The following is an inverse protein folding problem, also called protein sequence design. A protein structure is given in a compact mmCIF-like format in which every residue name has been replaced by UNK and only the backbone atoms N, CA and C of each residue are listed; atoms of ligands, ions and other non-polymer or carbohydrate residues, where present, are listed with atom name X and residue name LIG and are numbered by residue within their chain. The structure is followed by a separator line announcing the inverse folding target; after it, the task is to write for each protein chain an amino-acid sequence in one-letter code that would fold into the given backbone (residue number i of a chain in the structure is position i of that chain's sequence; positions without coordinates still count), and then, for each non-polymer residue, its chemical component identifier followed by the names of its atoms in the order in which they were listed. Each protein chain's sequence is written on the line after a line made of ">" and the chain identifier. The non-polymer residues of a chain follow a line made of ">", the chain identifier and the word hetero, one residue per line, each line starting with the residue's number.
data_IF_508019332538
#
_entry.id   IF_508019332538
#
_cell.length_a   1.000
_cell.length_b   1.000
_cell.length_c   1.000
_cell.angle_alpha   90.00
_cell.angle_beta   90.00
_cell.angle_gamma   90.00
#
_symmetry.space_group_name_H-M   'P 1'
#
loop_
_entity.id
_entity.type
_entity.pdbx_description
1 polymer ?
#
# COMPACT_ATOMS: atom_id res chain seq x y z
N UNK A 1 1.07 -1.33 17.24
CA UNK A 1 1.06 -2.28 16.82
C UNK A 1 2.69 -2.47 15.67
N UNK A 2 3.04 -3.64 15.58
CA UNK A 2 3.92 -4.01 14.84
C UNK A 2 3.47 -4.65 13.25
N UNK A 3 4.31 -4.91 12.25
CA UNK A 3 4.61 -5.19 11.12
C UNK A 3 3.83 -6.63 11.18
N UNK A 4 4.17 -7.77 11.92
CA UNK A 4 3.93 -8.90 11.33
C UNK A 4 2.52 -9.35 12.34
N UNK A 5 2.50 -8.55 13.63
CA UNK A 5 1.14 -8.43 14.10
C UNK A 5 0.12 -7.79 12.93
N UNK A 6 0.01 -7.03 12.43
CA UNK A 6 -0.82 -6.51 11.47
C UNK A 6 -0.99 -7.14 10.26
N UNK A 7 0.27 -8.38 9.49
CA UNK A 7 0.20 -9.08 8.31
C UNK A 7 -1.19 -10.44 9.17
N UNK A 8 -1.12 -10.58 10.34
CA UNK A 8 -1.76 -11.85 10.81
C UNK A 8 -3.27 -11.50 10.68
N UNK A 9 -3.45 -9.77 11.53
CA UNK A 9 -4.90 -9.13 11.51
C UNK A 9 -5.19 -9.18 9.72
N UNK A 10 -4.86 -8.11 8.69
CA UNK A 10 -4.82 -8.42 7.73
C UNK A 10 -5.61 -9.89 7.06
N UNK A 11 -4.35 -10.97 7.64
CA UNK A 11 -4.60 -11.92 6.74
C UNK A 11 -6.07 -13.09 7.11
N UNK A 12 -6.37 -12.82 8.92
CA UNK A 12 -7.54 -13.30 9.47
C UNK A 12 -8.87 -12.30 8.71
N UNK A 13 -8.84 -10.98 8.56
CA UNK A 13 -9.78 -10.44 8.16
C UNK A 13 -10.28 -10.96 6.38
N UNK A 14 -9.36 -11.07 5.89
CA UNK A 14 -9.52 -11.62 4.18
C UNK A 14 -10.02 -13.43 4.18
N UNK A 15 -9.44 -13.89 5.27
CA UNK A 15 -10.04 -15.48 5.11
C UNK A 15 -11.45 -15.73 5.13
N UNK A 16 -12.11 -14.64 5.94
CA UNK A 16 -13.44 -14.59 6.39
C UNK A 16 -14.09 -13.70 5.11
N UNK A 17 -13.64 -13.29 4.16
CA UNK A 17 -13.97 -12.92 2.62
C UNK A 17 -14.52 -13.88 1.91
N UNK A 18 -15.26 -13.92 1.11
CA UNK A 18 -16.33 -14.78 0.08
C UNK A 18 -14.96 -14.73 -1.33
N UNK A 19 -14.04 -14.31 -1.34
CA UNK A 19 -12.88 -14.29 -2.40
C UNK A 19 -11.76 -14.71 -2.16
N UNK A 20 -11.33 -16.31 -2.38
CA UNK A 20 -9.96 -16.96 -2.38
C UNK A 20 -9.44 -17.39 -0.76
N UNK A 21 -8.95 -18.14 -0.90
CA UNK A 21 -7.96 -18.96 0.36
C UNK A 21 -6.96 -17.90 -0.07
N UNK A 22 -6.49 -17.04 0.54
CA UNK A 22 -5.29 -16.03 0.74
C UNK A 22 -4.53 -16.78 1.39
N UNK A 23 -3.37 -17.85 0.70
CA UNK A 23 -2.45 -18.88 1.74
C UNK A 23 -1.72 -17.50 2.38
N UNK A 24 -0.89 -18.17 3.82
CA UNK A 24 -0.59 -17.67 4.83
C UNK A 24 0.97 -16.18 3.57
N UNK A 25 1.39 -17.01 3.30
CA UNK A 25 2.44 -17.28 2.39
C UNK A 25 2.17 -16.06 1.45
N UNK A 26 1.06 -15.52 0.45
CA UNK A 26 0.87 -14.36 0.23
C UNK A 26 0.84 -13.23 0.80
N UNK A 27 0.74 -13.20 1.97
CA UNK A 27 0.73 -12.02 3.10
C UNK A 27 2.25 -11.74 3.60
N UNK A 28 3.20 -12.40 3.85
CA UNK A 28 4.55 -12.56 3.87
C UNK A 28 5.41 -11.80 2.36
N UNK A 29 4.85 -12.18 1.16
CA UNK A 29 5.11 -11.66 0.11
C UNK A 29 4.66 -10.21 -0.09
N UNK A 30 3.31 -9.92 -0.06
CA UNK A 30 2.97 -8.29 0.27
C UNK A 30 3.78 -7.63 1.28
N UNK A 31 3.95 -8.30 2.21
CA UNK A 31 4.84 -7.25 3.19
C UNK A 31 5.77 -7.18 3.07
N UNK A 32 6.36 -8.01 2.42
CA UNK A 32 8.22 -8.17 2.14
C UNK A 32 8.13 -7.03 0.89
N UNK A 33 6.89 -6.86 -0.04
CA UNK A 33 7.20 -5.92 -1.35
C UNK A 33 6.80 -4.49 -0.58
N UNK A 34 5.83 -4.40 0.72
CA UNK A 34 5.97 -3.20 1.39
C UNK A 34 7.02 -2.57 1.79
N UNK A 35 8.25 -3.02 2.16
CA UNK A 35 9.06 -3.28 2.84
C UNK A 35 10.02 -2.83 1.50
N UNK A 36 10.40 -3.25 0.82
CA UNK A 36 10.96 -2.97 -0.68
C UNK A 36 10.64 -1.52 -1.29
N UNK A 37 9.13 -1.31 -1.64
CA UNK A 37 8.89 -0.05 -1.55
C UNK A 37 8.97 1.48 -0.34
N UNK A 38 9.65 0.53 0.78
CA UNK A 38 9.83 1.89 1.53
C UNK A 38 8.84 2.17 2.33
N UNK A 39 7.60 1.24 2.34
CA UNK A 39 5.89 1.71 3.10
C UNK A 39 5.92 0.62 4.43
N UNK A 40 6.68 -0.06 4.76
CA UNK A 40 7.28 -0.57 5.80
C UNK A 40 8.14 -0.85 6.80
N UNK A 41 8.80 -0.65 7.84
CA UNK A 41 9.87 -0.10 8.49
C UNK A 41 10.73 -2.00 7.94
N UNK A 42 12.25 -1.49 7.77
CA UNK A 42 12.98 -2.48 6.91
C UNK A 42 14.39 -2.64 7.75
N UNK A 43 14.28 -4.26 7.47
CA UNK A 43 15.22 -4.23 8.49
C UNK A 43 15.40 -5.29 9.89
N UNK A 44 16.14 -6.05 10.08
CA UNK A 44 15.66 -6.75 11.24
C UNK A 44 16.21 -5.78 12.69
N UNK A 45 16.79 -5.06 12.40
CA UNK A 45 16.89 -3.68 13.76
C UNK A 45 15.46 -3.09 14.03
N UNK A 46 14.98 -2.99 12.66
CA UNK A 46 13.66 -2.30 13.07
C UNK A 46 12.17 -2.91 13.12
N UNK A 47 12.36 -4.68 13.48
CA UNK A 47 11.22 -5.32 13.43
C UNK A 47 10.38 -5.00 14.78
N UNK A 48 11.16 -4.21 15.98
CA UNK A 48 10.58 -3.53 17.27
C UNK A 48 9.96 -2.13 17.04
N UNK A 49 10.02 -1.68 15.72
CA UNK A 49 9.52 -0.39 15.22
C UNK A 49 8.12 -0.50 15.12
N UNK A 50 7.38 0.36 15.55
CA UNK A 50 5.51 0.38 15.99
C UNK A 50 5.14 1.14 14.71
N UNK A 51 4.06 0.67 13.70
CA UNK A 51 4.25 0.69 12.77
C UNK A 51 3.38 2.49 12.97
N UNK A 52 3.51 2.76 11.99
CA UNK A 52 2.42 4.48 12.11
C UNK A 52 1.51 4.43 11.22
N UNK A 53 0.28 5.28 11.63
CA UNK A 53 -0.92 4.99 10.89
C UNK A 53 -0.64 5.12 9.37
N UNK A 54 0.02 5.55 8.96
CA UNK A 54 0.48 5.78 7.40
C UNK A 54 1.07 3.99 6.80
N UNK A 55 1.74 3.52 8.11
CA UNK A 55 2.42 2.45 7.28
C UNK A 55 1.07 1.30 7.23
N UNK A 56 0.16 1.72 8.35
CA UNK A 56 -1.19 0.34 7.87
C UNK A 56 -2.02 0.82 7.09
N UNK A 57 -2.46 2.12 6.70
CA UNK A 57 -2.52 2.41 5.36
C UNK A 57 -1.99 2.09 4.34
N UNK A 58 -0.35 2.19 4.21
CA UNK A 58 0.01 1.31 2.93
C UNK A 58 -0.51 0.03 2.54
N UNK A 59 -0.19 -0.99 3.84
CA UNK A 59 -0.62 -2.13 4.26
C UNK A 59 -2.35 -2.05 3.74
N UNK A 60 -2.68 -1.64 4.17
CA UNK A 60 -4.77 -1.38 3.42
C UNK A 60 -4.39 -1.78 1.90
N UNK A 61 -3.89 -0.76 1.76
CA UNK A 61 -3.69 -0.71 0.12
C UNK A 61 -2.90 -1.51 -0.92
N UNK A 62 -2.07 -2.13 -0.16
CA UNK A 62 -1.45 -3.65 -0.53
C UNK A 62 -1.81 -4.78 -0.78
N UNK A 63 -3.08 -4.92 -0.66
CA UNK A 63 -4.15 -5.87 -0.51
C UNK A 63 -4.73 -6.07 -1.87
N UNK A 64 -4.55 -4.85 -2.51
CA UNK A 64 -5.45 -4.72 -3.48
C UNK A 64 -4.69 -5.24 -4.73
N UNK A 65 -3.44 -5.36 -5.15
CA UNK A 65 -3.20 -6.36 -6.21
C UNK A 65 -3.59 -7.68 -6.19
N UNK A 66 -3.13 -8.15 -7.21
CA UNK A 66 -3.54 -9.96 -7.25
C UNK A 66 -2.47 -10.45 -7.12
N UNK A 67 -1.27 -9.86 -7.52
CA UNK A 67 0.36 -10.33 -7.15
C UNK A 67 0.87 -9.60 -5.87
N UNK A 68 1.16 -10.77 -5.27
CA UNK A 68 1.05 -9.83 -3.89
C UNK A 68 2.70 -8.78 -4.16
N UNK A 69 3.74 -9.43 -5.19
CA UNK A 69 4.78 -8.88 -5.22
C UNK A 69 4.59 -7.27 -5.82
N UNK A 70 3.58 -6.77 -6.30
CA UNK A 70 2.89 -5.72 -6.65
C UNK A 70 2.63 -4.70 -5.71
N UNK A 71 2.41 -5.67 -4.55
CA UNK A 71 1.85 -4.54 -3.38
C UNK A 71 2.21 -3.28 -2.90
N UNK A 72 3.61 -3.18 -2.88
CA UNK A 72 4.29 -2.11 -2.43
C UNK A 72 4.02 -1.13 -3.56
N UNK A 73 3.80 -1.45 -5.08
CA UNK A 73 3.94 -0.33 -6.23
C UNK A 73 2.58 0.48 -5.65
N UNK A 74 1.59 -0.77 -5.71
CA UNK A 74 0.30 -0.35 -5.43
C UNK A 74 -0.35 0.87 -4.65
N UNK A 75 0.54 0.17 -3.07
CA UNK A 75 0.53 1.14 -1.99
C UNK A 75 0.96 2.56 -2.36
N UNK A 76 2.16 2.91 -3.17
CA UNK A 76 2.91 3.98 -3.45
C UNK A 76 1.86 4.50 -4.33
N UNK A 77 1.00 4.39 -5.56
CA UNK A 77 0.16 4.99 -6.39
C UNK A 77 -1.12 5.02 -5.41
N UNK A 78 -1.92 4.49 -4.42
CA UNK A 78 -3.01 4.59 -4.03
C UNK A 78 -2.67 5.85 -2.76
N UNK A 79 -1.64 5.48 -2.17
CA UNK A 79 -1.58 6.81 -1.15
C UNK A 79 -1.07 8.18 -1.51
N UNK A 80 -0.67 8.65 -2.96
CA UNK A 80 -0.49 9.75 -3.60
C UNK A 80 -2.18 10.48 -4.17
N UNK A 81 -3.47 9.02 -4.36
CA UNK A 81 -4.44 10.03 -4.65
C UNK A 81 -5.26 10.74 -3.57
N UNK A 82 -5.67 12.30 -4.49
CA UNK A 82 -6.15 13.53 -4.10
C UNK A 82 -8.01 13.36 -4.02
N UNK A 83 -8.16 14.34 -3.43
CA UNK A 83 -9.87 14.35 -3.48
C UNK A 83 -10.05 15.29 -4.73
N UNK A 84 -11.10 14.95 -5.59
CA UNK A 84 -11.74 15.58 -6.49
C UNK A 84 -12.29 16.45 -5.89
N UNK A 85 -12.26 17.93 -6.34
CA UNK A 85 -12.68 19.43 -5.73
C UNK A 85 -12.22 19.50 -4.28
N UNK A 86 -10.64 19.28 -4.40
CA UNK A 86 -10.19 19.09 -3.22
C UNK A 86 -10.66 18.90 -1.28
N UNK A 87 -9.89 19.00 -0.50
CA UNK A 87 -10.20 18.77 0.20
C UNK A 87 -11.33 18.95 1.15
N UNK A 88 -12.27 20.10 0.95
CA UNK A 88 -13.51 20.58 1.24
C UNK A 88 -14.48 19.34 0.63
N UNK A 89 -14.45 19.09 -0.04
CA UNK A 89 -15.29 18.09 -1.15
C UNK A 89 -15.26 16.42 -0.57
N UNK A 90 -14.02 16.36 0.21
CA UNK A 90 -13.49 14.85 0.64
C UNK A 90 -14.28 14.73 2.14
N UNK A 91 -14.09 13.33 2.15
CA UNK A 91 -14.44 13.04 3.37
C UNK A 91 -13.55 12.89 4.95
N UNK A 92 -14.56 13.66 5.63
CA UNK A 92 -13.91 14.55 6.73
C UNK A 92 -12.27 15.56 6.86
N UNK A 93 -12.67 16.07 5.16
CA UNK A 93 -11.57 17.20 4.94
C UNK A 93 -9.89 16.43 4.35
N UNK A 94 -10.31 15.23 4.38
CA UNK A 94 -9.08 14.65 3.60
C UNK A 94 -8.11 14.83 2.82
N UNK A 95 -7.03 15.61 3.22
CA UNK A 95 -5.74 16.00 1.49
C UNK A 95 -6.04 14.64 0.73
N UNK A 96 -6.05 13.60 1.34
CA UNK A 96 -5.43 12.20 0.64
C UNK A 96 -6.55 10.91 1.14
N UNK A 97 -5.86 9.94 0.13
CA UNK A 97 -7.09 8.49 0.43
C UNK A 97 -6.12 7.76 1.97
N UNK A 98 -4.81 7.94 1.77
CA UNK A 98 -4.48 7.68 3.01
C UNK A 98 -4.94 8.51 4.06
N UNK A 99 -4.83 9.62 4.40
CA UNK A 99 -5.55 10.48 5.80
C UNK A 99 -7.12 10.04 5.81
N UNK A 100 -7.79 9.73 4.48
CA UNK A 100 -9.29 8.82 5.00
C UNK A 100 -9.13 7.58 5.85
N UNK A 101 -7.94 6.19 5.69
CA UNK A 101 -7.38 5.56 6.35
C UNK A 101 -7.66 5.66 7.53
N UNK A 102 -6.50 7.10 7.83
CA UNK A 102 -5.77 7.32 9.14
C UNK A 102 -6.95 7.68 9.72
N UNK A 103 -7.97 8.82 9.60
CA UNK A 103 -9.27 9.05 9.83
C UNK A 103 -9.76 8.19 10.48
N UNK A 104 -10.18 6.90 9.63
CA UNK A 104 -11.20 5.61 9.65
C UNK A 104 -10.46 5.20 11.03
N UNK A 105 -9.16 5.46 11.55
CA UNK A 105 -8.36 4.51 12.25
C UNK A 105 -8.94 5.17 13.99
N UNK A 106 -8.23 6.68 13.65
CA UNK A 106 -8.20 7.62 14.79
C UNK A 106 -9.87 7.50 15.52
N UNK A 107 -10.58 7.89 14.52
CA UNK A 107 -12.13 8.85 14.75
C UNK A 107 -13.57 7.95 14.56
N UNK A 108 -13.64 8.01 15.74
CA UNK A 108 -15.33 7.01 16.23
C UNK A 108 -16.60 7.19 15.19
N UNK A 109 -16.39 8.59 14.83
CA UNK A 109 -17.34 9.68 14.10
C UNK A 109 -17.59 9.39 13.06
N UNK A 110 -15.80 9.64 12.57
CA UNK A 110 -15.90 9.21 10.86
C UNK A 110 -16.32 7.80 10.82
N UNK A 111 -15.71 6.85 11.82
CA UNK A 111 -16.45 5.37 11.69
C UNK A 111 -17.67 5.47 11.35
N UNK A 112 -18.40 5.89 12.07
CA UNK A 112 -20.00 5.50 12.56
C UNK A 112 -20.64 6.32 10.56
N UNK A 113 -19.98 6.83 10.45
CA UNK A 113 -20.73 7.91 9.12
C UNK A 113 -20.19 7.15 8.22
N UNK A 114 -19.12 5.83 7.75
CA UNK A 114 -18.77 5.88 6.77
C UNK A 114 -19.44 4.68 6.43
N UNK A 115 -19.51 4.15 5.02
CA UNK A 115 -19.95 3.41 4.64
C UNK A 115 -19.05 2.47 3.98
N UNK A 116 -18.63 2.51 2.77
CA UNK A 116 -17.89 1.82 2.13
C UNK A 116 -16.24 2.44 1.30
N UNK A 117 -15.62 1.96 1.16
CA UNK A 117 -14.43 2.63 0.32
C UNK A 117 -14.18 1.44 -0.79
N UNK A 118 -13.85 1.99 -2.08
CA UNK A 118 -13.79 1.16 -3.00
C UNK A 118 -12.21 1.96 -3.76
N UNK A 119 -11.65 1.10 -4.17
CA UNK A 119 -10.05 1.43 -4.53
C UNK A 119 -10.12 0.49 -5.80
N UNK A 120 -9.50 1.17 -6.65
CA UNK A 120 -9.71 0.88 -8.71
C UNK A 120 -7.92 1.20 -8.43
N UNK A 121 -7.66 -0.30 -9.10
CA UNK A 121 -5.76 -0.05 -9.72
C UNK A 121 -5.62 -1.05 -11.22
N UNK A 122 -5.55 -0.17 -12.27
CA UNK A 122 -5.01 -0.62 -13.34
C UNK A 122 -3.37 -1.21 -13.30
N UNK A 123 -3.22 -2.52 -13.18
CA UNK A 123 -2.03 -3.18 -13.13
C UNK A 123 -1.61 -3.11 -14.40
N UNK A 124 -1.56 -3.38 -15.27
CA UNK A 124 -1.14 -3.53 -17.01
C UNK A 124 -1.52 -2.03 -17.41
N UNK A 125 0.01 -1.57 -17.80
CA UNK A 125 0.03 -0.41 -18.35
C UNK A 125 1.66 0.40 -18.23
N UNK A 126 1.61 1.20 -18.95
CA UNK A 126 3.31 1.98 -19.14
C UNK A 126 2.97 2.60 -17.81
N UNK A 127 1.71 3.30 -17.21
CA UNK A 127 1.04 4.01 -15.87
C UNK A 127 0.44 3.77 -15.65
N UNK A 128 0.97 3.02 -13.99
CA UNK A 128 -0.24 2.17 -13.47
C UNK A 128 -1.19 3.28 -12.48
N UNK A 129 -2.84 3.46 -12.82
CA UNK A 129 -3.50 4.16 -12.37
C UNK A 129 -4.06 3.32 -11.76
N UNK A 130 -4.85 4.76 -10.62
CA UNK A 130 -5.76 4.28 -9.53
C UNK A 130 -6.73 5.13 -8.88
N UNK A 131 -7.80 4.83 -8.14
CA UNK A 131 -8.40 5.46 -8.09
C UNK A 131 -9.42 5.37 -6.65
N UNK A 132 -10.04 6.42 -5.89
CA UNK A 132 -10.95 5.55 -5.04
C UNK A 132 -12.36 6.36 -5.01
N UNK A 133 -13.00 5.77 -4.56
CA UNK A 133 -14.46 5.98 -3.87
C UNK A 133 -14.74 6.06 -2.45
N UNK A 134 -15.10 6.78 -1.88
CA UNK A 134 -15.36 6.66 -0.26
C UNK A 134 -16.67 7.26 -0.48
N UNK A 135 -17.88 6.38 -0.12
CA UNK A 135 -19.35 6.53 0.51
C UNK A 135 -19.63 6.89 2.20
N UNK A 136 -20.17 7.62 2.32
CA UNK A 136 -20.54 8.03 3.65
C UNK A 136 -21.86 8.67 3.93
N UNK A 137 -22.45 8.95 5.19
CA UNK A 137 -22.92 9.97 5.42
C UNK A 137 -22.82 11.26 6.05
N UNK A 138 -23.70 11.84 5.81
CA UNK A 138 -23.16 13.25 5.90
C UNK A 138 -25.17 13.89 6.28
N UNK A 139 -25.60 14.47 7.31
CA UNK A 139 -26.73 14.97 7.34
C UNK A 139 -27.75 13.98 7.08
N UNK A 140 -27.92 13.00 7.47
CA UNK A 140 -28.34 11.75 7.21
C UNK A 140 -28.64 11.60 5.87
N UNK A 141 -27.84 12.30 4.63
CA UNK A 141 -27.85 11.93 3.34
C UNK A 141 -26.19 11.11 2.96
N UNK A 142 -26.58 10.05 1.85
CA UNK A 142 -25.85 9.33 1.32
C UNK A 142 -24.85 10.74 0.35
N UNK A 143 -23.45 10.66 0.77
CA UNK A 143 -22.35 11.28 0.18
C UNK A 143 -21.12 9.93 -0.62
N UNK A 144 -20.42 10.63 -1.63
CA UNK A 144 -19.19 10.28 -2.24
C UNK A 144 -18.66 11.38 -2.44
N UNK A 145 -16.58 10.79 -2.45
CA UNK A 145 -15.81 11.71 -2.35
C UNK A 145 -15.35 10.45 -3.53
N UNK A 146 -14.79 11.08 -4.29
CA UNK A 146 -13.74 10.95 -5.40
C UNK A 146 -11.96 11.10 -5.46
N UNK A 147 -11.43 9.93 -5.34
CA UNK A 147 -10.33 10.64 -5.56
C UNK A 147 -9.17 9.87 -6.74
N UNK A 148 -8.78 10.75 -6.95
CA UNK A 148 -7.65 10.49 -8.32
C UNK A 148 -6.32 10.77 -8.18
N UNK A 149 -5.21 10.63 -9.28
CA UNK A 149 -4.08 10.92 -9.44
C UNK A 149 -3.75 12.27 -9.14
N UNK A 150 -2.62 12.67 -8.51
CA UNK A 150 -2.50 13.68 -7.93
C UNK A 150 -1.91 15.00 -9.37
N UNK A 151 -1.43 14.47 -10.50
CA UNK A 151 -1.34 14.94 -11.67
C UNK A 151 -2.36 15.20 -12.58
N UNK A 152 -4.21 14.80 -12.20
CA UNK A 152 -5.14 15.00 -12.53
C UNK A 152 -5.53 16.82 -11.87
N UNK A 153 -4.28 18.13 -12.13
CA UNK A 153 -4.72 19.16 -11.25
C UNK A 153 -6.09 19.76 -11.61
N UNK A 154 -6.75 19.04 -12.82
CA UNK A 154 -7.96 20.12 -13.15
C UNK A 154 -9.18 19.55 -12.38
N UNK A 155 -8.86 18.56 -11.75
CA UNK A 155 -9.70 17.62 -11.60
C UNK A 155 -10.09 17.94 -9.54
N UNK A 156 -8.53 18.44 -9.00
CA UNK A 156 -8.59 18.86 -7.73
C UNK A 156 -8.94 20.62 -7.79
N UNK A 157 -9.70 20.84 -8.43
CA UNK A 157 -10.47 22.25 -8.19
C UNK A 157 -11.66 22.58 -7.45
N UNK A 158 -11.79 23.38 -6.33
CA UNK A 158 -12.78 23.24 -5.59
C UNK A 158 -13.97 23.63 -6.67
N UNK A 159 -15.38 22.70 -6.77
CA UNK A 159 -16.73 22.30 -7.66
C UNK A 159 -16.41 21.14 -8.92
N UNK A 160 -15.59 20.78 -8.85
CA UNK A 160 -15.15 19.75 -9.75
C UNK A 160 -15.85 18.22 -9.18
N UNK A 161 -16.21 18.36 -8.32
CA UNK A 161 -16.69 17.15 -7.76
C UNK A 161 -18.32 17.54 -8.12
N UNK A 162 -18.79 18.34 -8.67
CA UNK A 162 -20.45 18.10 -9.16
C UNK A 162 -20.61 17.31 -10.36
N UNK A 163 -19.46 16.85 -11.51
CA UNK A 163 -20.32 16.88 -12.69
C UNK A 163 -18.99 15.70 -12.79
N UNK A 164 -18.22 15.15 -12.00
CA UNK A 164 -17.14 14.21 -12.13
C UNK A 164 -17.92 13.00 -12.73
N UNK A 165 -17.75 12.53 -13.38
CA UNK A 165 -18.10 11.37 -13.92
C UNK A 165 -16.80 10.03 -13.60
N UNK A 166 -17.07 9.36 -12.79
CA UNK A 166 -15.99 8.49 -12.19
C UNK A 166 -15.60 6.78 -13.03
N UNK A 167 -16.95 6.90 -14.06
CA UNK A 167 -16.72 5.98 -15.22
C UNK A 167 -15.88 5.81 -16.16
N UNK A 168 -15.62 7.50 -16.41
CA UNK A 168 -14.85 8.61 -17.66
C UNK A 168 -13.36 8.11 -17.21
N UNK A 169 -13.09 8.63 -16.00
CA UNK A 169 -12.19 9.26 -15.71
C UNK A 169 -11.16 8.50 -14.26
N UNK A 170 -12.24 6.91 -13.56
CA UNK A 170 -11.09 6.52 -12.44
C UNK A 170 -10.55 5.26 -13.69
N UNK A 171 -11.78 4.82 -14.26
CA UNK A 171 -11.73 3.04 -14.36
C UNK A 171 -10.90 3.14 -15.98
N UNK A 172 -10.00 2.22 -15.96
CA UNK A 172 -9.47 1.28 -16.87
C UNK A 172 -10.26 0.32 -17.90
N UNK A 173 -10.07 0.10 -18.80
CA UNK A 173 -10.50 -0.55 -19.60
C UNK A 173 -10.25 -1.85 -19.44
N UNK A 174 -9.30 -2.67 -18.62
CA UNK A 174 -8.75 -3.71 -17.76
C UNK A 174 -8.55 -2.92 -15.99
N UNK A 175 -9.20 -3.27 -14.89
CA UNK A 175 -8.54 -2.70 -14.01
C UNK A 175 -8.99 -3.98 -12.80
N UNK A 176 -8.27 -3.70 -11.62
CA UNK A 176 -9.03 -4.41 -9.85
C UNK A 176 -9.75 -3.66 -9.73
N UNK A 177 -10.59 -3.96 -8.84
CA UNK A 177 -11.94 -3.23 -7.80
C UNK A 177 -11.69 -3.86 -6.35
N UNK A 178 -10.95 -3.19 -5.29
CA UNK A 178 -11.60 -3.89 -3.92
C UNK A 178 -12.26 -3.05 -3.36
N UNK A 179 -13.02 -3.74 -2.62
CA UNK A 179 -13.77 -2.68 -1.44
C UNK A 179 -13.84 -3.10 0.22
N UNK A 180 -14.12 -2.10 0.47
CA UNK A 180 -13.70 -1.72 2.29
C UNK A 180 -14.73 -1.50 2.78
N UNK A 181 -15.50 -2.22 3.80
CA UNK A 181 -16.85 -1.64 4.64
C UNK A 181 -16.42 -1.06 5.92
N UNK A 182 -17.02 -0.61 6.67
CA UNK A 182 -17.57 -0.35 7.61
C UNK A 182 -16.70 -1.28 8.86
N UNK A 183 -17.21 -2.45 8.52
CA UNK A 183 -16.64 -3.65 9.79
C UNK A 183 -15.59 -4.27 9.53
N UNK A 184 -14.74 -3.82 8.16
CA UNK A 184 -13.21 -4.12 8.01
C UNK A 184 -12.65 -2.62 8.47
N UNK A 185 -12.90 -2.05 8.80
CA UNK A 185 -12.56 -0.70 9.51
C UNK A 185 -12.57 -0.62 11.10
N UNK A 186 -14.09 -1.26 11.87
CA UNK A 186 -14.52 -1.25 12.97
C UNK A 186 -13.03 -2.32 13.40
N UNK A 187 -12.92 -3.61 12.77
CA UNK A 187 -12.44 -4.48 13.48
C UNK A 187 -10.60 -3.63 13.57
N UNK A 188 -10.38 -3.32 12.18
CA UNK A 188 -8.84 -3.06 11.97
C UNK A 188 -8.68 -1.92 13.15
N UNK A 189 -9.58 -0.90 13.14
CA UNK A 189 -9.24 -0.04 14.73
C UNK A 189 -9.00 -0.58 15.98
N UNK A 190 -10.14 -1.45 16.45
CA UNK A 190 -10.12 -2.43 17.28
C UNK A 190 -8.66 -2.77 17.66
N UNK A 191 -8.15 -3.54 16.95
CA UNK A 191 -7.05 -4.24 16.79
C UNK A 191 -5.62 -3.74 17.52
N UNK A 192 -5.79 -2.01 16.48
CA UNK A 192 -5.39 -1.03 16.44
C UNK A 192 -5.08 -0.49 18.01
N UNK A 193 -6.44 -0.20 18.71
CA UNK A 193 -6.29 0.02 20.17
C UNK A 193 -6.21 -0.59 21.28
N UNK A 194 -6.10 -2.10 20.81
CA UNK A 194 -5.40 -3.19 21.30
C UNK A 194 -4.12 -3.23 21.38
N UNK A 195 -3.68 -3.21 20.58
CA UNK A 195 -2.17 -3.34 20.14
C UNK A 195 -1.32 -1.71 20.94
N UNK A 196 -1.90 -0.65 21.18
CA UNK A 196 -1.80 0.53 21.86
C UNK A 196 -1.88 -0.32 23.29
N UNK A 197 -2.82 -0.65 23.83
CA UNK A 197 -3.31 -0.52 24.97
C UNK A 197 -2.38 -1.56 26.09
N UNK A 198 -2.70 -2.67 25.30
CA UNK A 198 -1.62 -4.28 25.43
C UNK A 198 -0.52 -4.27 24.60
N UNK A 199 0.48 -4.36 24.97
CA UNK A 199 2.06 -4.08 24.26
C UNK A 199 2.16 -5.24 24.25
N UNK A 200 2.38 -6.01 22.95
CA UNK A 200 2.77 -7.70 23.34
C UNK A 200 4.43 -7.03 22.08
N UNK A 201 5.20 -8.09 22.64
CA UNK A 201 6.54 -7.83 21.62
C UNK A 201 5.97 -8.51 20.01
N UNK A 202 6.86 -8.23 19.12
CA UNK A 202 6.54 -8.52 17.50
C UNK A 202 6.34 -10.15 17.39
N UNK A 203 5.35 -10.59 17.00
CA UNK A 203 5.01 -12.03 16.72
C UNK A 203 6.29 -12.48 15.84
N UNK A 204 6.80 -14.01 16.19
CA UNK A 204 7.95 -14.58 15.39
C UNK A 204 9.72 -14.34 15.88
N UNK A 205 10.14 -14.84 15.20
CA UNK A 205 11.32 -15.28 15.72
C UNK A 205 12.13 -13.82 14.69
N UNK A 206 11.51 -13.04 14.01
CA UNK A 206 12.08 -11.76 12.70
C UNK A 206 12.79 -13.36 11.15
N UNK A 207 12.86 -14.18 10.93
CA UNK A 207 12.81 -14.33 9.81
C UNK A 207 12.22 -13.97 8.53
N UNK A 208 11.74 -13.18 8.47
CA UNK A 208 10.46 -12.57 7.58
C UNK A 208 11.71 -11.42 7.12
N UNK A 209 13.06 -11.21 8.05
CA UNK A 209 14.02 -10.45 7.07
C UNK A 209 15.50 -10.84 6.48
N UNK A 210 15.54 -12.36 6.85
CA UNK A 210 16.20 -13.21 6.17
C UNK A 210 16.72 -12.67 4.61
N UNK A 211 15.70 -12.94 4.03
CA UNK A 211 15.96 -12.49 2.59
C UNK A 211 16.44 -11.06 2.15
N UNK A 212 16.26 -9.93 3.28
CA UNK A 212 16.84 -8.79 2.70
C UNK A 212 18.02 -8.40 3.72
N UNK A 213 18.57 -9.05 4.33
CA UNK A 213 19.80 -9.84 4.96
C UNK A 213 20.93 -9.76 4.23
N UNK A 214 20.45 -11.13 3.34
CA UNK A 214 20.85 -11.92 2.33
C UNK A 214 21.51 -11.02 1.54
N UNK A 215 20.35 -10.30 0.56
CA UNK A 215 20.47 -9.41 -0.38
C UNK A 215 21.65 -7.71 0.32
N UNK A 216 21.34 -7.61 1.38
CA UNK A 216 22.66 -6.19 1.70
C UNK A 216 24.19 -6.79 2.29
N UNK A 217 24.01 -8.30 2.26
CA UNK A 217 25.40 -8.72 2.53
C UNK A 217 25.87 -8.77 1.01
N UNK A 218 25.10 -9.32 0.12
CA UNK A 218 25.17 -9.51 -1.20
C UNK A 218 25.56 -8.24 -1.82
N UNK A 219 24.89 -7.07 -1.86
CA UNK A 219 25.09 -5.43 -2.21
C UNK A 219 26.30 -4.86 -1.33
N UNK A 220 26.42 -5.38 -0.45
CA UNK A 220 28.21 -5.26 0.37
C UNK A 220 29.10 -5.33 -0.06
N UNK A 221 29.23 -6.96 -0.61
CA UNK A 221 30.18 -7.76 -1.50
C UNK A 221 30.33 -7.55 -2.76
N UNK A 222 29.18 -6.58 -3.22
CA UNK A 222 29.06 -5.79 -4.40
C UNK A 222 29.66 -4.24 -4.39
N UNK A 223 30.15 -4.02 -3.46
CA UNK A 223 30.26 -2.56 -3.49
C UNK A 223 29.29 -1.80 -3.70
N UNK A 224 28.45 -1.88 -3.75
CA UNK A 224 27.17 -1.50 -3.81
C UNK A 224 26.69 0.11 -2.86
N UNK A 225 26.60 1.31 -3.61
CA UNK A 225 26.52 2.57 -2.80
C UNK A 225 24.88 3.29 -2.48
N UNK A 226 24.25 3.66 -1.77
CA UNK A 226 23.10 4.22 -1.69
C UNK A 226 22.79 5.04 -2.77
N UNK A 227 23.78 5.83 -3.93
CA UNK A 227 23.56 6.21 -5.28
C UNK A 227 24.17 5.40 -6.31
N UNK A 228 24.26 3.92 -5.90
CA UNK A 228 24.26 3.18 -7.27
C UNK A 228 23.18 2.95 -8.08
N UNK A 229 22.84 2.90 -9.31
CA UNK A 229 22.04 2.90 -10.66
C UNK A 229 22.03 1.35 -11.03
N UNK A 230 21.15 0.40 -10.85
CA UNK A 230 20.92 -0.78 -11.27
C UNK A 230 20.30 -0.68 -12.64
N UNK A 231 20.79 -1.52 -13.84
CA UNK A 231 20.39 -1.81 -15.07
C UNK A 231 20.22 -3.19 -15.12
N UNK A 232 19.04 -3.66 -15.26
CA UNK A 232 19.21 -5.29 -15.73
C UNK A 232 19.31 -5.26 -17.34
N UNK A 233 20.33 -5.42 -18.03
CA UNK A 233 20.45 -6.32 -19.38
C UNK A 233 20.73 -7.55 -19.45
N UNK A 234 19.86 -7.99 -20.14
CA UNK A 234 19.76 -9.30 -20.91
C UNK A 234 21.09 -9.35 -22.25
N UNK A 235 21.82 -10.46 -21.81
CA UNK A 235 23.40 -10.12 -22.45
C UNK A 235 23.16 -11.69 -23.09
N UNK A 236 22.95 -11.75 -23.95
CA UNK A 236 23.13 -13.00 -25.16
C UNK A 236 24.76 -13.54 -25.11
N UNK A 237 25.54 -14.30 -24.44
CA UNK A 237 26.65 -14.29 -24.71
C UNK A 237 27.35 -15.37 -25.34
N UNK A 238 28.56 -15.70 -25.87
CA UNK A 238 29.83 -16.74 -26.32
C UNK A 238 30.91 -16.84 -25.43
N UNK A 239 30.56 -16.07 -24.14
CA UNK A 239 32.00 -15.77 -23.42
C UNK A 239 31.15 -16.72 -21.88
N UNK A 240 32.19 -17.31 -20.91
CA UNK A 240 31.56 -18.13 -19.68
C UNK A 240 31.42 -16.99 -18.44
N UNK A 241 30.23 -16.89 -18.20
CA UNK A 241 30.15 -15.76 -16.97
C UNK A 241 30.82 -16.44 -16.30
N UNK A 242 30.93 -15.50 -14.80
CA UNK A 242 31.88 -16.18 -13.73
C UNK A 242 30.80 -17.08 -12.78
N UNK A 243 30.98 -18.08 -12.35
CA UNK A 243 29.98 -19.03 -11.67
C UNK A 243 29.28 -17.99 -10.73
N UNK A 244 29.83 -17.42 -9.84
CA UNK A 244 29.21 -16.33 -8.72
C UNK A 244 29.76 -14.85 -9.10
N UNK A 245 28.68 -14.09 -8.44
CA UNK A 245 28.78 -12.54 -8.37
C UNK A 245 30.34 -11.84 -7.84
N UNK A 246 30.42 -11.10 -8.88
CA UNK A 246 31.62 -10.18 -9.09
C UNK A 246 31.41 -8.70 -8.92
N UNK A 247 32.53 -8.17 -8.83
CA UNK A 247 32.35 -6.47 -9.09
C UNK A 247 33.54 -6.63 -10.03
N UNK A 248 32.97 -5.85 -11.36
CA UNK A 248 33.75 -6.22 -12.66
C UNK A 248 33.89 -4.87 -12.59
N UNK A 249 35.25 -3.73 -13.00
CA UNK A 249 35.65 -2.25 -13.10
C UNK A 249 35.82 -2.39 -14.59
N UNK A 250 34.72 -1.14 -14.69
CA UNK A 250 35.28 -0.86 -16.77
C UNK A 250 36.55 0.35 -16.46
N UNK A 251 37.63 0.13 -17.17
CA UNK A 251 38.75 1.30 -17.06
C UNK A 251 37.65 2.17 -17.82
N UNK A 252 37.70 3.57 -17.58
CA UNK A 252 37.28 4.80 -18.15
C UNK A 252 37.73 4.95 -19.75
N UNK A 253 36.74 5.15 -20.54
CA UNK A 253 36.94 6.23 -21.87
C UNK A 253 37.10 7.50 -21.67
#
# INVERSE_FOLDING_TARGET
>A
MYAKNLARILGLQLQNSDVSHSAPQEMDQRFESLRRYGRLPRGRERREEKLSPQHIAAAVFGLIPLHPGWAGHVATVLNGLRPVGGADASFFQAETISDVVVMLLANEEARKSFIRMRLTVAETGINSNGGAEVTYLRDGQKQRAHFVQKEAVSLLSAGSEVDFDPDRQMNAAAMREMSFTNEFFHRLARECELAERFPAPPEGDGSEYDAEEVERERYRKLGVRNNSRFLHIGVDNQVTWPKEEQLITFDQY
#
